data_IF_263725435975
#
_entry.id   IF_263725435975
#
_cell.length_a   1.000
_cell.length_b   1.000
_cell.length_c   1.000
_cell.angle_alpha   90.00
_cell.angle_beta   90.00
_cell.angle_gamma   90.00
#
_symmetry.space_group_name_H-M   'P 1'
#
loop_
_entity.id
_entity.type
_entity.pdbx_description
1 polymer ?
#
# COMPACT_ATOMS: atom_id res chain seq x y z
N UNK A 1 30.86 -12.73 -27.15
CA UNK A 1 30.66 -12.02 -25.63
C UNK A 1 29.23 -13.01 -25.12
N UNK A 2 30.06 -13.43 -23.91
CA UNK A 2 28.75 -14.43 -22.99
C UNK A 2 27.77 -13.90 -22.55
N UNK A 3 26.10 -13.80 -23.16
CA UNK A 3 24.78 -13.33 -23.12
C UNK A 3 24.54 -13.88 -22.02
N UNK A 4 24.59 -15.03 -21.26
CA UNK A 4 23.87 -15.91 -20.61
C UNK A 4 23.57 -15.16 -19.16
N UNK A 5 24.65 -14.29 -18.53
CA UNK A 5 24.42 -13.69 -17.40
C UNK A 5 23.05 -12.43 -17.57
N UNK A 6 22.83 -11.96 -18.97
CA UNK A 6 22.02 -11.37 -19.25
C UNK A 6 20.60 -11.38 -19.18
N UNK A 7 20.48 -12.59 -19.84
CA UNK A 7 19.94 -13.94 -19.66
C UNK A 7 18.97 -14.07 -18.90
N UNK A 8 19.76 -14.73 -18.12
CA UNK A 8 19.80 -14.94 -16.83
C UNK A 8 18.87 -13.83 -15.49
N UNK A 9 20.04 -12.94 -15.62
CA UNK A 9 18.99 -11.52 -14.81
C UNK A 9 18.30 -11.23 -15.15
N UNK A 10 17.90 -10.91 -16.76
CA UNK A 10 16.75 -10.80 -17.53
C UNK A 10 15.48 -11.66 -17.06
N UNK A 11 15.28 -12.79 -17.05
CA UNK A 11 14.06 -13.70 -16.67
C UNK A 11 14.38 -13.75 -15.23
N UNK A 12 15.05 -13.74 -13.83
CA UNK A 12 15.00 -13.59 -12.91
C UNK A 12 13.90 -12.32 -12.33
N UNK A 13 14.34 -11.10 -12.99
CA UNK A 13 13.96 -9.75 -12.40
C UNK A 13 12.22 -9.83 -12.77
N UNK A 14 12.10 -10.52 -14.52
CA UNK A 14 10.99 -10.49 -15.29
C UNK A 14 9.76 -11.52 -13.91
N UNK A 15 10.18 -12.71 -13.50
CA UNK A 15 9.50 -13.85 -12.94
C UNK A 15 9.15 -13.12 -11.61
N UNK A 16 10.10 -12.57 -10.52
CA UNK A 16 9.96 -11.79 -9.23
C UNK A 16 9.00 -10.49 -9.64
N UNK A 17 8.95 -9.89 -10.51
CA UNK A 17 7.96 -8.71 -11.02
C UNK A 17 7.00 -9.22 -10.82
N UNK A 18 6.30 -10.57 -11.93
CA UNK A 18 5.45 -11.00 -12.13
C UNK A 18 4.24 -11.92 -11.21
N UNK A 19 5.59 -12.54 -10.07
CA UNK A 19 4.93 -13.02 -8.68
C UNK A 19 3.98 -12.23 -8.04
N UNK A 20 4.87 -10.72 -7.93
CA UNK A 20 4.43 -9.93 -7.49
C UNK A 20 3.37 -9.33 -7.58
N UNK A 21 3.29 -9.13 -8.67
CA UNK A 21 2.02 -8.40 -9.54
C UNK A 21 0.66 -9.33 -9.60
N UNK A 22 0.76 -10.82 -9.66
CA UNK A 22 -0.42 -11.93 -9.23
C UNK A 22 -0.74 -11.95 -7.84
N UNK A 23 0.17 -11.57 -6.75
CA UNK A 23 0.06 -11.85 -5.30
C UNK A 23 -1.00 -10.49 -5.10
N UNK A 24 -0.58 -9.19 -5.75
CA UNK A 24 -1.05 -8.16 -5.65
C UNK A 24 -1.97 -7.92 -5.99
N UNK A 25 -2.48 -9.02 -7.33
CA UNK A 25 -3.82 -8.94 -7.81
C UNK A 25 -4.74 -9.73 -6.93
N UNK A 26 -4.48 -10.76 -6.46
CA UNK A 26 -5.03 -11.46 -5.46
C UNK A 26 -5.58 -10.94 -4.33
N UNK A 27 -4.82 -9.68 -4.10
CA UNK A 27 -5.34 -8.69 -2.87
C UNK A 27 -6.40 -8.00 -2.95
N UNK A 28 -6.69 -7.88 -4.49
CA UNK A 28 -7.54 -6.99 -4.83
C UNK A 28 -6.73 -5.33 -4.37
N UNK A 29 -5.66 -5.04 -4.06
CA UNK A 29 -5.15 -3.91 -3.83
C UNK A 29 -3.92 -3.66 -4.69
N UNK A 30 -3.98 -2.07 -5.01
CA UNK A 30 -3.06 -1.65 -5.72
C UNK A 30 -1.34 -2.16 -5.44
N UNK A 31 -0.48 -2.51 -6.44
CA UNK A 31 0.41 -2.87 -6.08
C UNK A 31 1.69 -2.47 -4.95
N UNK A 32 1.74 -2.70 -4.08
CA UNK A 32 2.18 -1.82 -2.97
C UNK A 32 3.40 -1.45 -2.69
N UNK A 33 3.00 0.26 -2.62
CA UNK A 33 4.59 1.05 -2.58
C UNK A 33 5.15 0.76 -1.94
N UNK A 34 6.66 0.88 -2.21
CA UNK A 34 7.65 0.87 -1.40
C UNK A 34 7.62 1.20 0.21
N UNK A 35 6.98 2.44 -0.28
CA UNK A 35 6.36 3.16 1.32
C UNK A 35 5.57 2.19 2.27
N UNK A 36 4.26 1.52 1.69
CA UNK A 36 3.49 0.58 1.99
C UNK A 36 4.12 -0.99 2.96
N UNK A 37 5.23 -1.46 1.84
CA UNK A 37 5.69 -2.09 2.07
C UNK A 37 6.82 -2.28 3.70
N UNK A 38 7.41 -0.84 3.06
CA UNK A 38 8.06 -0.70 4.95
C UNK A 38 7.64 0.10 5.62
N UNK A 39 6.33 0.71 5.35
CA UNK A 39 5.30 1.33 6.93
C UNK A 39 3.84 0.21 6.73
N UNK A 40 3.76 -0.44 7.03
CA UNK A 40 2.38 -1.00 6.90
C UNK A 40 1.59 -0.34 7.35
N UNK A 41 0.78 0.66 6.77
CA UNK A 41 0.10 1.50 7.09
C UNK A 41 -1.37 0.71 8.10
N UNK A 42 -1.39 0.64 9.75
CA UNK A 42 -2.31 0.26 10.52
C UNK A 42 -3.37 1.09 9.92
N UNK A 43 -4.07 0.05 9.36
CA UNK A 43 -5.36 0.77 8.98
C UNK A 43 -6.58 0.52 9.96
N UNK A 44 -5.94 -0.09 11.54
CA UNK A 44 -6.72 0.22 12.45
C UNK A 44 -6.93 1.72 13.18
N UNK A 45 -6.14 2.69 12.60
CA UNK A 45 -6.00 4.17 13.25
C UNK A 45 -6.90 5.26 12.36
N UNK A 46 -7.20 4.62 11.15
CA UNK A 46 -8.09 5.39 9.97
C UNK A 46 -9.44 5.28 10.66
N UNK A 47 -10.08 4.28 11.36
CA UNK A 47 -11.35 4.18 12.50
C UNK A 47 -11.53 5.23 13.42
N UNK A 48 -10.60 5.38 14.26
CA UNK A 48 -10.03 6.41 15.12
C UNK A 48 -10.37 7.81 15.01
N UNK A 49 -9.51 8.13 13.68
CA UNK A 49 -9.31 9.13 13.11
C UNK A 49 -11.03 10.14 12.73
N UNK A 50 -11.54 9.17 12.15
CA UNK A 50 -13.14 9.50 11.57
C UNK A 50 -13.45 9.64 12.45
N UNK A 51 -13.45 9.03 13.78
CA UNK A 51 -14.62 9.18 14.63
C UNK A 51 -13.74 10.42 15.90
N UNK A 52 -12.84 10.66 15.53
CA UNK A 52 -12.35 12.02 16.48
C UNK A 52 -12.78 13.00 15.29
N UNK A 53 -12.84 13.37 14.11
CA UNK A 53 -13.12 13.86 13.21
C UNK A 53 -14.37 14.13 13.10
N UNK A 54 -15.27 13.29 13.39
CA UNK A 54 -16.86 13.24 13.69
C UNK A 54 -17.04 14.04 15.07
N UNK A 55 -16.67 13.55 15.76
CA UNK A 55 -16.83 14.78 17.35
C UNK A 55 -16.10 16.05 17.33
N UNK A 56 -15.11 16.15 16.45
CA UNK A 56 -14.70 17.51 16.86
C UNK A 56 -15.84 18.61 15.74
N UNK A 57 -16.31 17.85 14.56
CA UNK A 57 -17.21 18.95 13.85
C UNK A 57 -18.28 18.98 14.31
N UNK A 58 -18.92 18.33 15.38
CA UNK A 58 -20.02 18.18 16.48
C UNK A 58 -19.68 19.16 17.37
N UNK A 59 -18.82 19.08 17.81
CA UNK A 59 -18.36 20.20 19.05
C UNK A 59 -17.86 21.61 18.56
N UNK A 60 -17.90 22.02 17.32
CA UNK A 60 -17.69 22.99 16.18
C UNK A 60 -19.04 23.90 16.27
N UNK A 61 -20.04 22.90 15.65
CA UNK A 61 -21.35 23.06 15.60
C UNK A 61 -22.15 23.56 16.25
N UNK A 62 -21.91 22.91 18.51
CA UNK A 62 -22.45 23.13 19.60
C UNK A 62 -21.68 24.08 20.16
N UNK A 63 -20.75 24.93 19.76
CA UNK A 63 -20.07 26.33 19.89
C UNK A 63 -20.24 27.38 19.44
N UNK A 64 -21.24 27.40 18.49
CA UNK A 64 -21.49 28.46 17.79
C UNK A 64 -22.63 29.08 18.16
N UNK A 65 -22.95 28.59 18.86
CA UNK A 65 -24.75 29.03 19.13
C UNK A 65 -24.73 29.89 21.06
#
# INVERSE_FOLDING_TARGET
>A
MNFYPLIGVGIGTFLSYYILKVLAKRMKKDMPSLGELMYPMHHTDSRKDKINQRKARLADKKGKH
#
